data_IF_840495744884
#
_entry.id   IF_840495744884
#
_cell.length_a   1.000
_cell.length_b   1.000
_cell.length_c   1.000
_cell.angle_alpha   90.00
_cell.angle_beta   90.00
_cell.angle_gamma   90.00
#
_symmetry.space_group_name_H-M   'P 1'
#
loop_
_entity.id
_entity.type
_entity.pdbx_description
1 polymer ?
#
# COMPACT_ATOMS: atom_id res chain seq x y z
N UNK A 1 -16.10 19.39 -5.72
CA UNK A 1 -17.95 19.08 -6.61
C UNK A 1 -17.73 17.03 -6.27
N UNK A 2 -19.15 17.18 -5.67
CA UNK A 2 -18.88 15.67 -5.99
C UNK A 2 -20.26 15.74 -6.65
N UNK A 3 -20.17 14.97 -7.74
CA UNK A 3 -21.19 14.75 -8.48
C UNK A 3 -21.76 12.87 -8.51
N UNK A 4 -22.73 12.91 -7.51
CA UNK A 4 -23.43 10.98 -7.92
C UNK A 4 -24.29 11.15 -8.95
N UNK A 5 -24.24 10.26 -9.60
CA UNK A 5 -25.64 9.74 -10.56
C UNK A 5 -26.77 9.21 -10.04
N UNK A 6 -27.95 9.88 -9.79
CA UNK A 6 -29.39 9.68 -9.36
C UNK A 6 -30.11 8.76 -10.20
N UNK A 7 -30.43 7.41 -9.47
CA UNK A 7 -31.16 6.94 -10.92
C UNK A 7 -32.56 7.96 -11.33
N UNK A 8 -32.91 7.91 -12.25
CA UNK A 8 -34.05 9.34 -13.08
C UNK A 8 -35.53 8.80 -12.22
N UNK A 9 -35.53 7.54 -11.62
CA UNK A 9 -36.70 7.15 -11.09
C UNK A 9 -37.43 7.47 -9.64
N UNK A 10 -35.93 8.17 -8.99
CA UNK A 10 -35.63 8.42 -7.86
C UNK A 10 -36.45 10.05 -7.47
N UNK A 11 -37.14 10.14 -6.71
CA UNK A 11 -37.35 11.36 -6.48
C UNK A 11 -36.57 12.21 -6.07
N UNK A 12 -36.34 13.20 -5.98
CA UNK A 12 -35.06 14.40 -5.36
C UNK A 12 -35.08 14.40 -4.03
N UNK A 13 -36.24 14.04 -3.43
CA UNK A 13 -36.07 14.47 -2.08
C UNK A 13 -36.06 12.92 -1.32
N UNK A 14 -36.39 11.66 -2.16
CA UNK A 14 -35.78 10.59 -1.53
C UNK A 14 -34.56 10.36 -1.84
N UNK A 15 -33.90 10.61 -3.05
CA UNK A 15 -32.74 10.90 -3.13
C UNK A 15 -31.34 11.43 -1.87
N UNK A 16 -32.30 12.51 -1.68
CA UNK A 16 -31.55 13.47 -0.70
C UNK A 16 -31.58 12.88 0.50
N UNK A 17 -32.92 12.36 0.80
CA UNK A 17 -32.73 11.24 2.54
C UNK A 17 -31.95 10.51 2.43
N UNK A 18 -32.26 9.28 1.33
CA UNK A 18 -31.09 8.32 1.17
C UNK A 18 -29.42 8.62 1.19
N UNK A 19 -29.15 9.78 0.59
CA UNK A 19 -27.70 10.36 0.98
C UNK A 19 -27.62 11.18 2.07
N UNK A 20 -28.95 11.77 2.92
CA UNK A 20 -28.61 11.98 4.63
C UNK A 20 -28.28 11.15 5.26
N UNK A 21 -28.84 10.02 4.89
CA UNK A 21 -28.86 8.74 5.60
C UNK A 21 -27.70 8.17 5.66
N UNK A 22 -26.96 8.50 4.71
CA UNK A 22 -25.35 7.58 3.96
C UNK A 22 -24.54 8.19 4.42
N UNK A 23 -25.06 9.71 4.58
CA UNK A 23 -23.74 10.77 5.13
C UNK A 23 -23.96 10.18 6.71
N UNK A 24 -25.00 10.33 7.66
CA UNK A 24 -25.44 10.03 9.02
C UNK A 24 -24.54 9.27 9.26
N UNK A 25 -24.83 7.34 8.65
CA UNK A 25 -24.34 6.33 8.43
C UNK A 25 -22.45 6.48 8.60
N UNK A 26 -22.18 7.04 7.82
CA UNK A 26 -21.18 8.04 7.51
C UNK A 26 -20.17 8.56 8.67
N UNK A 27 -21.04 9.28 9.21
CA UNK A 27 -20.58 10.22 10.48
C UNK A 27 -20.56 9.24 11.45
N UNK A 28 -20.38 8.12 11.66
CA UNK A 28 -20.45 7.38 13.02
C UNK A 28 -19.08 6.97 13.28
N UNK A 29 -18.64 7.52 12.86
CA UNK A 29 -17.05 7.43 13.11
C UNK A 29 -15.85 9.13 13.86
N UNK A 30 -16.03 8.86 15.22
CA UNK A 30 -15.08 9.45 15.73
C UNK A 30 -15.85 10.89 15.99
N UNK A 31 -14.89 11.92 17.11
CA UNK A 31 -14.81 13.08 17.25
C UNK A 31 -14.32 14.09 15.74
N UNK A 32 -15.41 14.40 15.09
CA UNK A 32 -15.23 15.56 13.96
C UNK A 32 -14.19 16.93 14.23
N UNK A 33 -12.51 16.92 14.02
CA UNK A 33 -12.21 18.00 14.35
C UNK A 33 -11.99 18.53 13.61
N UNK A 34 -12.59 20.17 13.42
CA UNK A 34 -12.97 20.84 12.31
C UNK A 34 -11.89 21.58 11.57
N UNK A 35 -10.60 21.24 12.15
CA UNK A 35 -9.01 21.38 11.21
C UNK A 35 -9.06 19.94 10.14
N UNK A 36 -9.73 19.61 9.23
CA UNK A 36 -9.40 18.78 8.03
C UNK A 36 -7.59 19.38 8.02
N UNK A 37 -6.66 18.35 8.12
CA UNK A 37 -5.39 18.64 7.51
C UNK A 37 -5.54 19.06 6.07
N UNK A 38 -5.27 19.75 5.22
CA UNK A 38 -5.77 20.25 3.97
C UNK A 38 -4.61 19.89 3.39
N UNK A 39 -4.94 18.29 2.59
CA UNK A 39 -4.54 17.89 1.73
C UNK A 39 -3.97 18.40 0.46
N UNK A 40 -2.97 18.64 0.50
CA UNK A 40 -2.01 19.30 -0.80
C UNK A 40 -1.50 17.94 -1.66
N UNK A 41 -1.91 17.93 -3.00
CA UNK A 41 -1.47 17.50 -3.48
C UNK A 41 -0.21 18.29 -4.31
N UNK A 42 1.14 17.41 -4.01
CA UNK A 42 2.19 18.73 -4.13
C UNK A 42 2.55 18.00 -6.20
N UNK A 43 3.07 18.65 -6.80
CA UNK A 43 4.02 18.63 -8.16
C UNK A 43 4.81 17.39 -7.80
N UNK A 44 4.78 15.88 -8.57
CA UNK A 44 5.66 14.84 -8.15
C UNK A 44 6.11 14.61 -10.04
N UNK A 45 7.97 14.66 -9.71
CA UNK A 45 8.50 14.53 -10.33
C UNK A 45 8.29 12.99 -11.05
N UNK A 46 8.51 12.37 -12.41
CA UNK A 46 8.62 11.10 -12.62
C UNK A 46 9.69 10.10 -11.83
N UNK A 47 10.88 10.68 -11.42
CA UNK A 47 11.66 10.21 -10.53
C UNK A 47 11.49 9.62 -8.80
N UNK A 48 10.26 10.76 -8.25
CA UNK A 48 9.29 10.17 -6.98
C UNK A 48 8.61 9.85 -7.52
N UNK A 49 7.40 9.51 -8.84
CA UNK A 49 6.13 8.88 -8.87
C UNK A 49 7.20 7.17 -8.85
N UNK A 50 8.30 6.75 -9.81
CA UNK A 50 8.84 5.68 -10.01
C UNK A 50 9.50 5.08 -8.85
N UNK A 51 9.89 5.38 -7.52
CA UNK A 51 9.89 5.12 -6.25
C UNK A 51 8.72 5.05 -5.80
N UNK A 52 7.35 5.83 -5.14
CA UNK A 52 6.05 5.25 -4.92
C UNK A 52 5.53 3.96 -5.48
N UNK A 53 5.90 3.17 -5.86
CA UNK A 53 5.16 2.03 -6.35
C UNK A 53 6.02 0.83 -5.77
N UNK A 54 7.44 0.57 -5.89
CA UNK A 54 8.29 -0.22 -4.76
C UNK A 54 7.99 -0.07 -3.18
N UNK A 55 7.90 1.41 -2.83
CA UNK A 55 7.77 1.68 -1.61
C UNK A 55 6.53 0.78 -0.88
N UNK A 56 5.20 1.22 -1.09
CA UNK A 56 4.02 0.74 -1.52
C UNK A 56 4.33 -0.60 -1.38
N UNK A 57 4.24 -1.51 -2.47
CA UNK A 57 4.69 -2.81 -2.49
C UNK A 57 5.93 -3.44 -1.50
N UNK A 58 6.54 -3.02 -0.95
CA UNK A 58 7.67 -2.97 -0.13
C UNK A 58 6.91 -3.01 1.36
N UNK A 59 6.01 -1.92 1.71
CA UNK A 59 5.42 -1.99 2.59
C UNK A 59 4.19 -2.84 2.95
N UNK A 60 3.56 -3.41 1.61
CA UNK A 60 2.62 -3.94 1.99
C UNK A 60 2.98 -5.33 2.16
N UNK A 61 3.94 -5.57 1.37
CA UNK A 61 4.27 -7.41 1.17
C UNK A 61 4.39 -6.97 2.86
N UNK A 62 5.45 -6.95 3.26
CA UNK A 62 6.52 -6.24 5.08
C UNK A 62 4.99 -6.54 5.69
N UNK A 63 3.87 -6.03 5.56
CA UNK A 63 2.73 -6.16 6.19
C UNK A 63 1.62 -7.34 6.50
N UNK A 64 2.07 -7.96 5.03
CA UNK A 64 1.41 -9.11 4.49
C UNK A 64 2.01 -9.89 5.56
N UNK A 65 3.39 -10.42 5.35
CA UNK A 65 4.14 -11.30 6.18
C UNK A 65 4.11 -11.35 7.85
N UNK A 66 4.40 -9.93 8.26
CA UNK A 66 3.95 -9.35 9.75
C UNK A 66 2.37 -10.51 9.79
N UNK A 67 1.53 -10.37 8.88
CA UNK A 67 0.52 -11.45 9.69
C UNK A 67 0.25 -12.57 8.99
N UNK A 68 1.27 -13.50 8.55
CA UNK A 68 1.22 -14.46 7.82
C UNK A 68 1.50 -15.06 9.05
N UNK A 69 0.64 -16.87 8.76
CA UNK A 69 0.98 -17.79 9.87
C UNK A 69 2.19 -18.42 9.61
N UNK A 70 3.14 -19.23 10.28
CA UNK A 70 4.17 -19.88 10.37
C UNK A 70 4.28 -21.14 9.09
N UNK A 71 3.40 -21.58 8.52
CA UNK A 71 3.22 -22.34 7.81
C UNK A 71 2.82 -21.94 6.23
N UNK A 72 2.61 -20.46 6.06
CA UNK A 72 2.41 -19.35 5.04
C UNK A 72 4.16 -19.80 4.25
N UNK A 73 3.99 -19.47 2.76
CA UNK A 73 5.11 -19.76 2.32
C UNK A 73 6.30 -18.11 2.44
N UNK A 74 5.20 -16.91 2.69
CA UNK A 74 5.88 -15.79 3.00
C UNK A 74 6.45 -15.72 3.91
N UNK A 75 5.87 -16.73 5.23
CA UNK A 75 6.31 -16.31 6.43
C UNK A 75 7.83 -16.03 6.34
N UNK A 76 8.60 -16.51 6.10
CA UNK A 76 9.99 -16.66 6.03
C UNK A 76 10.98 -15.77 5.44
N UNK A 77 9.55 -14.98 4.81
CA UNK A 77 10.78 -14.11 3.47
C UNK A 77 11.75 -12.85 4.40
N UNK A 78 12.96 -12.80 4.12
CA UNK A 78 13.35 -11.87 5.11
C UNK A 78 13.59 -10.63 3.31
N UNK A 79 14.53 -9.37 3.64
CA UNK A 79 14.57 -8.33 2.93
C UNK A 79 15.09 -8.37 0.91
N UNK A 80 15.81 -9.85 1.03
CA UNK A 80 16.80 -10.29 0.10
C UNK A 80 15.14 -11.22 -0.75
N UNK A 81 14.49 -11.73 -0.03
CA UNK A 81 13.64 -12.41 -0.64
C UNK A 81 12.69 -11.67 -1.18
N UNK A 82 11.76 -10.37 -0.18
CA UNK A 82 10.72 -9.65 -0.42
C UNK A 82 11.01 -9.11 -2.14
N UNK A 83 12.71 -8.34 -2.32
CA UNK A 83 12.70 -7.90 -3.52
C UNK A 83 12.79 -8.52 -4.34
N UNK A 84 13.38 -9.85 -4.67
CA UNK A 84 13.78 -10.77 -5.55
C UNK A 84 12.23 -10.79 -5.82
N UNK A 85 11.09 -11.52 -4.83
CA UNK A 85 9.78 -11.67 -5.18
C UNK A 85 9.26 -10.55 -5.85
N UNK A 86 9.10 -9.45 -5.35
CA UNK A 86 8.60 -8.28 -5.80
C UNK A 86 9.39 -7.36 -7.25
N UNK A 87 10.82 -8.22 -7.52
CA UNK A 87 11.04 -7.42 -8.73
C UNK A 87 11.38 -5.97 -8.59
N UNK A 88 12.14 -5.38 -7.34
CA UNK A 88 11.57 -4.20 -7.14
C UNK A 88 12.93 -3.70 -8.10
N UNK A 89 14.41 -4.48 -7.87
CA UNK A 89 15.07 -4.39 -8.47
C UNK A 89 15.61 -5.24 -10.01
N UNK A 90 15.33 -5.34 -10.84
CA UNK A 90 15.75 -6.34 -11.43
C UNK A 90 16.72 -6.54 -11.79
N UNK A 91 17.75 -5.25 -11.91
CA UNK A 91 19.58 -5.47 -12.26
C UNK A 91 20.02 -5.98 -10.77
N UNK A 92 19.82 -6.51 -10.12
CA UNK A 92 20.30 -6.94 -9.22
C UNK A 92 19.77 -8.38 -8.91
N UNK A 93 19.34 -8.76 -9.55
CA UNK A 93 19.00 -10.37 -9.72
C UNK A 93 20.34 -11.11 -9.84
N UNK A 94 20.78 -12.31 -9.44
CA UNK A 94 22.11 -13.47 -9.25
C UNK A 94 21.49 -13.85 -10.69
N UNK A 95 22.49 -14.29 -11.58
CA UNK A 95 22.61 -14.99 -12.75
C UNK A 95 23.49 -16.27 -12.27
N UNK A 96 23.23 -17.56 -12.54
CA UNK A 96 24.16 -18.58 -12.55
C UNK A 96 26.26 -18.42 -13.30
N UNK A 97 25.51 -17.24 -13.98
CA UNK A 97 27.02 -17.12 -15.10
C UNK A 97 27.80 -16.11 -13.64
N UNK A 98 27.65 -15.35 -12.50
CA UNK A 98 28.12 -14.64 -11.60
C UNK A 98 29.34 -15.05 -10.63
N UNK A 99 30.38 -14.71 -10.64
CA UNK A 99 31.29 -15.49 -9.78
C UNK A 99 30.50 -15.25 -8.01
N UNK A 100 30.98 -16.03 -7.29
CA UNK A 100 30.40 -15.64 -5.93
C UNK A 100 30.54 -14.27 -5.14
N UNK A 101 31.42 -13.75 -5.06
CA UNK A 101 31.97 -12.47 -4.58
C UNK A 101 30.65 -11.47 -5.87
N UNK A 102 30.20 -11.31 -7.05
CA UNK A 102 29.30 -11.15 -7.87
C UNK A 102 27.57 -11.17 -7.31
N UNK A 103 27.54 -12.22 -7.06
CA UNK A 103 26.20 -12.84 -6.44
C UNK A 103 25.92 -12.48 -5.17
N UNK A 104 26.80 -12.38 -3.96
CA UNK A 104 27.04 -11.98 -2.68
C UNK A 104 26.86 -10.18 -2.88
N UNK A 105 27.42 -9.53 -3.42
CA UNK A 105 27.37 -8.11 -4.01
C UNK A 105 26.40 -7.83 -4.67
N UNK A 106 25.63 -8.51 -5.12
CA UNK A 106 24.05 -8.05 -5.70
C UNK A 106 23.10 -8.37 -4.37
N UNK A 107 23.40 -9.56 -3.71
CA UNK A 107 22.25 -9.88 -2.46
C UNK A 107 22.52 -8.86 -1.84
N UNK A 108 23.45 -8.26 -1.52
CA UNK A 108 23.45 -7.07 -0.33
C UNK A 108 22.89 -5.76 -0.94
N UNK A 109 23.31 -5.74 -2.35
CA UNK A 109 22.95 -3.81 -3.11
C UNK A 109 21.04 -3.92 -2.93
N UNK A 110 21.01 -5.36 -3.26
CA UNK A 110 18.82 -5.73 -3.12
C UNK A 110 18.71 -5.53 -1.85
N UNK A 111 19.19 -6.28 -0.64
CA UNK A 111 18.52 -5.68 0.80
C UNK A 111 19.05 -4.21 0.99
N UNK A 112 19.62 -3.60 0.60
CA UNK A 112 19.86 -2.31 0.94
C UNK A 112 18.75 -1.33 -0.36
N UNK A 113 18.60 -1.57 -1.33
CA UNK A 113 17.23 -1.40 -1.83
C UNK A 113 16.07 -1.60 -1.45
N UNK A 114 15.55 -3.14 -0.72
CA UNK A 114 14.74 -2.80 0.14
C UNK A 114 14.31 -1.85 1.48
N UNK A 115 15.51 -1.68 2.43
CA UNK A 115 15.17 -0.88 3.43
C UNK A 115 14.99 0.50 2.77
N UNK A 116 15.58 1.05 1.79
CA UNK A 116 15.53 2.52 1.34
C UNK A 116 13.95 2.56 0.68
N UNK A 117 13.44 1.00 0.20
CA UNK A 117 11.78 1.39 -0.35
C UNK A 117 11.29 1.27 0.92
N UNK A 118 11.32 0.49 2.11
CA UNK A 118 10.48 0.40 3.42
C UNK A 118 10.50 2.16 3.88
N UNK A 119 11.85 2.49 4.11
CA UNK A 119 12.18 3.94 4.48
C UNK A 119 11.19 4.89 3.99
N UNK A 120 11.31 5.21 2.28
CA UNK A 120 10.45 6.07 2.00
C UNK A 120 9.43 5.43 1.97
N UNK A 121 8.42 4.47 2.16
CA UNK A 121 7.16 4.24 2.51
C UNK A 121 6.75 4.96 3.59
N UNK A 122 7.51 4.63 4.81
CA UNK A 122 7.35 5.41 6.17
C UNK A 122 7.32 6.73 5.96
N UNK A 123 8.64 7.27 5.44
CA UNK A 123 8.59 8.74 4.80
C UNK A 123 7.03 9.71 4.33
N UNK A 124 6.60 8.85 3.16
CA UNK A 124 5.46 9.14 2.63
C UNK A 124 4.24 8.94 3.41
N UNK A 125 3.88 8.00 4.15
CA UNK A 125 3.27 7.65 5.30
C UNK A 125 2.98 9.10 6.47
N UNK A 126 4.46 9.11 6.54
CA UNK A 126 4.08 10.53 7.52
C UNK A 126 3.82 12.00 6.74
N UNK A 127 4.03 11.88 5.27
CA UNK A 127 3.87 13.61 5.21
C UNK A 127 2.48 13.32 4.76
N UNK A 128 1.85 11.98 4.19
CA UNK A 128 0.15 12.27 3.96
C UNK A 128 -0.51 12.87 5.54
N UNK A 129 0.01 12.20 6.67
CA UNK A 129 -0.84 12.29 8.03
C UNK A 129 -0.78 13.84 8.23
N UNK A 130 0.08 14.53 7.68
CA UNK A 130 0.50 16.17 7.76
C UNK A 130 0.02 17.14 6.56
N UNK A 131 -1.16 16.38 5.69
CA UNK A 131 -2.06 16.48 4.20
C UNK A 131 -0.76 17.29 3.11
N UNK A 132 0.16 16.45 3.31
CA UNK A 132 0.73 17.07 1.64
C UNK A 132 1.31 15.59 1.42
N UNK A 133 1.03 15.11 0.18
CA UNK A 133 1.29 14.42 -0.63
C UNK A 133 1.60 14.34 -1.99
N UNK A 134 2.75 13.49 -2.57
CA UNK A 134 3.64 12.78 -2.07
C UNK A 134 4.93 14.08 -1.62
N UNK A 135 5.27 13.41 -0.33
CA UNK A 135 6.63 14.30 0.38
C UNK A 135 7.36 13.50 1.18
N UNK A 136 8.61 13.31 0.68
CA UNK A 136 9.99 12.49 2.07
C UNK A 136 10.35 13.72 2.92
N UNK A 137 9.92 14.95 3.12
CA UNK A 137 10.39 16.04 3.71
C UNK A 137 10.51 15.70 5.10
N UNK A 138 11.51 16.06 5.85
CA UNK A 138 11.66 15.67 7.51
C UNK A 138 9.97 16.29 8.17
N UNK A 139 9.68 15.48 8.83
CA UNK A 139 8.42 15.62 9.18
C UNK A 139 8.67 15.98 10.92
N UNK A 140 8.31 17.10 11.47
CA UNK A 140 8.29 16.88 12.86
C UNK A 140 7.48 15.95 13.36
N UNK A 141 7.84 14.81 14.28
CA UNK A 141 7.37 13.79 14.63
C UNK A 141 6.47 14.48 16.04
N UNK A 142 5.37 14.88 15.71
CA UNK A 142 3.70 14.73 16.30
C UNK A 142 3.24 13.32 16.83
N UNK A 143 2.93 13.15 18.16
CA UNK A 143 1.57 12.17 18.70
C UNK A 143 0.44 12.35 17.32
N UNK A 144 0.46 11.00 16.77
CA UNK A 144 -0.01 10.87 15.80
C UNK A 144 -1.65 10.53 15.91
N UNK A 145 -2.00 10.08 17.42
CA UNK A 145 -3.32 10.11 17.87
C UNK A 145 -3.09 10.55 19.35
N UNK A 146 -4.18 10.71 20.01
CA UNK A 146 -4.01 11.22 21.82
C UNK A 146 -3.62 9.57 22.40
N UNK A 147 -3.82 9.53 23.45
CA UNK A 147 -3.16 8.24 24.10
C UNK A 147 -4.49 7.23 23.91
N UNK A 148 -5.66 7.67 24.13
CA UNK A 148 -7.13 6.54 23.76
C UNK A 148 -7.10 6.07 22.37
N UNK A 149 -6.58 6.85 21.75
CA UNK A 149 -6.48 6.34 19.97
C UNK A 149 -5.53 5.56 19.82
N UNK A 150 -4.22 5.87 20.26
CA UNK A 150 -3.17 4.57 20.39
C UNK A 150 -3.61 3.51 21.06
N UNK A 151 -4.17 3.70 22.09
CA UNK A 151 -4.80 2.35 22.57
C UNK A 151 -5.73 1.59 22.27
N UNK A 152 -6.55 2.01 21.55
CA UNK A 152 -7.74 1.65 20.97
C UNK A 152 -6.95 0.69 19.40
N UNK A 153 -6.32 1.40 18.75
CA UNK A 153 -5.33 0.78 17.81
C UNK A 153 -4.43 -0.53 18.51
N UNK A 154 -4.04 -0.29 19.42
CA UNK A 154 -3.25 -1.49 19.60
C UNK A 154 -3.97 -2.19 19.93
N UNK A 155 -5.10 -2.44 20.92
CA UNK A 155 -5.90 -3.24 20.78
C UNK A 155 -6.40 -4.00 19.72
N UNK A 156 -6.77 -3.10 18.75
CA UNK A 156 -7.30 -3.84 17.47
C UNK A 156 -6.22 -4.21 16.70
N UNK A 157 -4.75 -4.19 16.50
CA UNK A 157 -3.75 -4.86 16.21
C UNK A 157 -3.63 -6.33 17.20
N UNK A 158 -3.74 -6.18 17.87
CA UNK A 158 -3.69 -7.47 19.53
C UNK A 158 -5.02 -8.01 18.99
N UNK A 159 -5.83 -7.51 18.49
CA UNK A 159 -7.12 -8.59 18.51
C UNK A 159 -6.98 -8.92 16.48
N UNK A 160 -6.12 -8.55 15.54
CA UNK A 160 -6.09 -8.73 14.05
C UNK A 160 -7.24 -8.17 13.21
N UNK A 161 -7.70 -7.13 14.30
CA UNK A 161 -8.84 -6.10 13.41
C UNK A 161 -8.24 -5.10 12.44
N UNK A 162 -7.25 -4.57 12.94
CA UNK A 162 -6.31 -3.79 12.24
C UNK A 162 -4.47 -3.86 11.90
N UNK A 163 -4.84 -3.84 10.53
CA UNK A 163 -5.24 -4.10 9.39
C UNK A 163 -6.33 -5.62 9.63
N UNK A 164 -7.66 -5.60 8.90
CA UNK A 164 -8.08 -7.01 8.79
C UNK A 164 -6.92 -7.94 7.77
N UNK A 165 -7.25 -8.96 8.11
CA UNK A 165 -6.09 -10.39 7.72
C UNK A 165 -6.19 -10.12 5.99
N UNK A 166 -7.37 -9.83 4.90
CA UNK A 166 -7.56 -9.69 4.25
C UNK A 166 -7.82 -8.57 3.25
N UNK A 167 -6.75 -7.01 3.90
CA UNK A 167 -7.16 -6.15 3.89
C UNK A 167 -6.43 -5.49 2.40
N UNK A 168 -5.84 -6.33 2.24
CA UNK A 168 -4.93 -5.97 0.41
C UNK A 168 -5.61 -6.66 -0.37
N UNK A 169 -6.60 -7.68 -0.25
CA UNK A 169 -7.62 -8.07 -1.04
C UNK A 169 -8.59 -6.94 -1.13
N UNK A 170 -8.86 -6.35 0.23
CA UNK A 170 -10.11 -5.51 -0.37
C UNK A 170 -9.86 -4.35 -0.62
N UNK A 171 -8.39 -3.92 -0.54
CA UNK A 171 -8.18 -2.71 -1.15
C UNK A 171 -7.52 -2.68 -2.73
N UNK A 172 -7.30 -4.39 -3.23
CA UNK A 172 -7.19 -4.50 -4.39
C UNK A 172 -8.76 -4.75 -5.23
N UNK A 173 -9.66 -5.29 -4.35
CA UNK A 173 -11.18 -5.18 -5.08
C UNK A 173 -11.79 -3.61 -4.92
N UNK A 174 -11.34 -3.14 -3.93
CA UNK A 174 -12.27 -1.66 -4.09
C UNK A 174 -10.98 -0.93 -5.16
N UNK A 175 -9.80 -0.80 -5.71
CA UNK A 175 -9.21 -0.06 -6.83
C UNK A 175 -9.34 -0.75 -7.73
N UNK A 176 -9.43 -1.86 -8.36
CA UNK A 176 -9.00 -2.35 -8.91
C UNK A 176 -9.93 -3.77 -9.22
N UNK A 177 -11.71 -3.59 -9.52
CA UNK A 177 -12.52 -4.69 -9.14
C UNK A 177 -12.53 -5.36 -10.52
N UNK A 178 -12.26 -4.94 -11.91
CA UNK A 178 -12.43 -5.79 -12.90
C UNK A 178 -10.86 -6.60 -13.26
N UNK A 179 -10.07 -6.00 -12.84
CA UNK A 179 -7.81 -6.68 -12.69
C UNK A 179 -8.34 -8.58 -11.66
N UNK A 180 -8.48 -9.38 -12.87
CA UNK A 180 -8.06 -10.41 -12.44
C UNK A 180 -6.45 -10.84 -11.96
N UNK A 181 -6.43 -11.45 -10.31
CA UNK A 181 -5.17 -11.53 -10.53
C UNK A 181 -4.60 -12.66 -10.91
N UNK A 182 -3.71 -12.89 -11.63
CA UNK A 182 -2.83 -14.90 -12.26
C UNK A 182 -2.15 -15.13 -10.60
N UNK A 183 -2.55 -16.18 -10.18
CA UNK A 183 -1.88 -16.67 -9.02
C UNK A 183 -0.86 -17.94 -9.63
N UNK A 184 -0.21 -17.76 -10.97
CA UNK A 184 0.70 -18.68 -11.09
C UNK A 184 1.83 -18.10 -11.98
N UNK A 185 3.10 -18.43 -11.63
CA UNK A 185 4.41 -17.34 -12.23
C UNK A 185 4.03 -18.00 -13.63
N UNK A 186 5.17 -17.68 -14.57
CA UNK A 186 5.60 -17.89 -16.00
C UNK A 186 5.95 -19.87 -15.86
N UNK A 187 6.69 -20.31 -14.77
CA UNK A 187 7.22 -21.50 -14.80
C UNK A 187 6.00 -22.62 -14.30
N UNK A 188 4.27 -22.40 -13.97
CA UNK A 188 3.92 -22.67 -13.71
C UNK A 188 3.00 -22.88 -12.24
N UNK A 189 4.35 -22.62 -11.18
CA UNK A 189 4.31 -22.57 -9.76
C UNK A 189 3.17 -21.46 -9.62
N UNK A 190 2.56 -22.26 -8.28
CA UNK A 190 1.35 -21.16 -7.45
C UNK A 190 2.34 -20.09 -6.67
N UNK A 191 1.69 -18.67 -6.77
CA UNK A 191 1.56 -17.90 -6.51
C UNK A 191 1.19 -17.47 -4.65
N UNK A 192 1.78 -16.92 -3.90
CA UNK A 192 0.88 -16.14 -2.60
C UNK A 192 0.01 -15.15 -3.25
N UNK A 193 -1.21 -15.14 -2.91
CA UNK A 193 -2.17 -14.01 -3.30
C UNK A 193 -1.26 -12.87 -3.01
N UNK A 194 -1.04 -12.19 -1.88
CA UNK A 194 -0.47 -11.10 -1.54
C UNK A 194 0.66 -10.29 -2.89
N UNK A 195 1.42 -11.68 -2.88
CA UNK A 195 2.40 -11.07 -4.21
C UNK A 195 2.04 -11.32 -5.22
N UNK A 196 1.27 -12.16 -6.01
CA UNK A 196 0.22 -11.75 -7.06
C UNK A 196 -0.29 -10.59 -7.07
N UNK A 197 -1.37 -9.67 -6.04
CA UNK A 197 -2.05 -8.45 -5.86
C UNK A 197 -0.69 -7.54 -6.22
N UNK A 198 0.62 -7.58 -5.66
CA UNK A 198 1.30 -6.97 -5.44
C UNK A 198 2.08 -6.83 -7.21
N UNK A 199 2.18 -7.37 -7.64
CA UNK A 199 2.77 -7.94 -9.50
C UNK A 199 2.11 -7.15 -10.21
N UNK A 200 0.64 -7.16 -9.62
CA UNK A 200 -0.36 -6.75 -10.98
C UNK A 200 -0.43 -5.63 -11.05
N UNK A 201 -0.18 -4.70 -9.83
CA UNK A 201 0.17 -3.16 -9.86
C UNK A 201 1.36 -2.73 -10.87
N UNK A 202 2.42 -3.83 -10.98
CA UNK A 202 3.39 -3.48 -11.59
C UNK A 202 3.28 -3.49 -13.04
N UNK A 203 1.89 -4.45 -13.56
CA UNK A 203 1.49 -4.72 -15.33
C UNK A 203 0.39 -3.92 -15.32
N UNK A 204 -0.15 -2.72 -14.16
CA UNK A 204 -1.33 -1.66 -14.66
C UNK A 204 -0.38 -1.02 -15.27
N UNK A 205 -1.31 0.07 -16.56
CA UNK A 205 -0.88 1.11 -17.22
C UNK A 205 -0.80 2.31 -16.61
N UNK A 206 0.37 3.11 -16.96
CA UNK A 206 0.84 3.95 -15.76
C UNK A 206 0.84 4.99 -16.77
N UNK A 207 0.12 6.16 -17.67
CA UNK A 207 0.33 6.67 -18.66
C UNK A 207 0.94 8.35 -17.54
N UNK A 208 0.72 8.27 -16.66
CA UNK A 208 1.45 9.24 -15.49
C UNK A 208 2.81 9.23 -15.30
N UNK A 209 3.59 8.21 -15.82
CA UNK A 209 4.96 7.87 -15.69
C UNK A 209 5.61 7.71 -17.55
N UNK A 210 4.94 8.23 -18.12
CA UNK A 210 5.13 8.41 -19.51
C UNK A 210 5.68 9.80 -19.98
N UNK A 211 6.07 10.83 -19.43
CA UNK A 211 6.50 12.13 -19.27
C UNK A 211 7.91 11.87 -19.76
#
# INVERSE_FOLDING_TARGET
>A
MLCLAIPIFLETAQAAAAVAALLKIAYIRGAHYGIDAKYQLTYVDPRTLRKMIPAYQTWALKLCIDQSAQGDRIHKWGSYEMSKKLKTSPELMTSSQETPKEAKNKRNKMRVSQCRSHRAADEFIANVEIGIFPSKAEVTKMPRWTDKQQMDLDQAEADGQWPPKNWLDLEHNFMLPENEVTLTDPNGDSIARELAILLAMNDLDKPFLRS
#
